data_IF_864685513171
#
_entry.id   IF_864685513171
#
_cell.length_a   1.000
_cell.length_b   1.000
_cell.length_c   1.000
_cell.angle_alpha   90.00
_cell.angle_beta   90.00
_cell.angle_gamma   90.00
#
_symmetry.space_group_name_H-M   'P 1'
#
loop_
_entity.id
_entity.type
_entity.pdbx_description
1 polymer ?
#
# COMPACT_ATOMS: atom_id res chain seq x y z
N UNK A 1 -8.52 1.24 -4.35
CA UNK A 1 -8.78 0.82 -3.02
C UNK A 1 -9.30 2.27 -2.15
N UNK A 2 -9.94 1.88 -0.93
CA UNK A 2 -10.76 2.79 -0.46
C UNK A 2 -10.47 2.83 1.14
N UNK A 3 -10.91 3.65 1.62
CA UNK A 3 -10.72 4.38 3.24
C UNK A 3 -11.91 3.70 4.16
N UNK A 4 -11.77 3.49 5.95
CA UNK A 4 -13.19 3.28 6.29
C UNK A 4 -14.55 3.33 6.51
N UNK A 5 -14.75 4.57 5.70
CA UNK A 5 -16.01 4.84 5.23
C UNK A 5 -16.66 3.62 4.47
N UNK A 6 -15.95 3.04 3.21
CA UNK A 6 -16.23 2.03 2.44
C UNK A 6 -16.15 0.52 2.76
N UNK A 7 -16.28 0.60 4.41
CA UNK A 7 -15.71 -1.25 4.85
C UNK A 7 -16.92 -1.62 4.74
N UNK A 8 -18.52 -1.92 4.02
CA UNK A 8 -19.52 -2.53 3.79
C UNK A 8 -19.45 -3.94 3.23
N UNK A 9 -19.68 -4.90 3.57
CA UNK A 9 -19.77 -6.23 2.75
C UNK A 9 -20.00 -6.20 1.65
N UNK A 10 -20.61 -5.21 1.60
CA UNK A 10 -21.75 -4.78 0.35
C UNK A 10 -20.77 -4.30 -0.78
N UNK A 11 -19.61 -3.69 -0.98
CA UNK A 11 -18.63 -3.31 -1.47
C UNK A 11 -17.67 -4.47 -1.98
N UNK A 12 -17.42 -4.71 -0.88
CA UNK A 12 -16.19 -6.20 -1.59
C UNK A 12 -17.48 -7.26 -2.23
N UNK A 13 -18.49 -7.42 -1.90
CA UNK A 13 -19.41 -8.74 -2.76
C UNK A 13 -19.61 -7.92 -4.17
N UNK A 14 -19.71 -6.76 -4.56
CA UNK A 14 -19.95 -5.71 -5.78
C UNK A 14 -18.92 -6.29 -6.34
N UNK A 15 -17.65 -5.78 -5.77
CA UNK A 15 -16.08 -5.80 -6.35
C UNK A 15 -15.99 -7.35 -7.22
N UNK A 16 -16.08 -8.14 -6.26
CA UNK A 16 -15.93 -9.46 -6.48
C UNK A 16 -16.96 -9.66 -7.42
N UNK A 17 -18.38 -9.59 -7.48
CA UNK A 17 -19.16 -9.76 -8.74
C UNK A 17 -18.95 -9.18 -10.37
N UNK A 18 -17.91 -8.28 -10.39
CA UNK A 18 -17.06 -7.55 -11.40
C UNK A 18 -16.01 -7.93 -11.60
N UNK A 19 -15.13 -8.66 -10.74
CA UNK A 19 -13.66 -9.33 -11.07
C UNK A 19 -12.94 -8.43 -10.92
N UNK A 20 -13.59 -7.37 -9.81
CA UNK A 20 -12.51 -6.01 -9.50
C UNK A 20 -11.28 -6.79 -8.04
N UNK A 21 -10.08 -6.35 -8.70
CA UNK A 21 -9.13 -5.99 -7.38
C UNK A 21 -9.76 -4.96 -6.54
N UNK A 22 -9.52 -5.32 -5.22
CA UNK A 22 -9.63 -4.10 -3.86
C UNK A 22 -8.79 -4.52 -2.86
N UNK A 23 -8.91 -2.93 -2.61
CA UNK A 23 -7.89 -3.18 -1.24
C UNK A 23 -8.86 -2.07 -0.48
N UNK A 24 -9.47 -2.17 0.55
CA UNK A 24 -10.56 -1.29 1.73
C UNK A 24 -9.70 -1.54 2.88
N UNK A 25 -9.80 -0.40 3.87
CA UNK A 25 -9.10 -0.73 5.31
C UNK A 25 -10.46 -0.48 5.74
N UNK A 26 -10.58 -1.64 6.85
CA UNK A 26 -11.38 -1.97 7.87
C UNK A 26 -11.59 -0.97 9.33
N UNK A 27 -12.81 -0.90 9.44
CA UNK A 27 -12.62 -0.24 10.84
C UNK A 27 -12.47 -1.68 12.23
N UNK A 28 -12.11 -1.51 13.29
CA UNK A 28 -11.83 -2.59 14.46
C UNK A 28 -13.13 -3.36 14.77
N UNK A 29 -14.19 -2.44 14.82
CA UNK A 29 -15.58 -3.10 15.29
C UNK A 29 -16.49 -3.70 14.42
N UNK A 30 -15.38 -3.83 13.09
CA UNK A 30 -16.27 -4.91 12.21
C UNK A 30 -15.95 -6.39 12.60
N UNK A 31 -17.25 -7.11 12.55
CA UNK A 31 -17.03 -8.65 13.35
C UNK A 31 -17.01 -9.45 11.70
N UNK A 32 -16.48 -10.85 12.29
CA UNK A 32 -16.31 -11.47 10.94
C UNK A 32 -16.09 -12.81 11.17
N UNK A 33 -16.17 -14.00 10.63
CA UNK A 33 -16.13 -15.53 11.19
C UNK A 33 -14.79 -15.99 10.21
N UNK A 34 -13.91 -16.79 10.98
CA UNK A 34 -13.11 -17.64 10.79
C UNK A 34 -13.21 -19.06 11.18
N UNK A 35 -12.74 -19.54 10.13
CA UNK A 35 -13.42 -21.29 10.63
C UNK A 35 -14.51 -21.58 11.28
N UNK A 36 -15.75 -20.76 11.28
CA UNK A 36 -16.89 -20.86 12.11
C UNK A 36 -16.68 -20.41 13.50
N UNK A 37 -15.52 -19.86 14.00
CA UNK A 37 -15.66 -18.62 15.14
C UNK A 37 -15.73 -17.50 14.83
N UNK A 38 -16.48 -16.72 15.20
CA UNK A 38 -16.50 -15.04 15.60
C UNK A 38 -15.71 -14.34 16.31
N UNK A 39 -15.09 -13.58 14.86
CA UNK A 39 -13.87 -12.94 15.84
C UNK A 39 -14.01 -11.73 15.10
N UNK A 40 -13.52 -10.61 15.93
CA UNK A 40 -13.28 -8.83 15.80
C UNK A 40 -12.15 -8.64 14.54
N UNK A 41 -12.36 -7.20 13.90
CA UNK A 41 -11.44 -7.20 13.12
C UNK A 41 -9.90 -6.12 14.10
N UNK A 42 -10.84 -5.85 15.51
CA UNK A 42 -9.67 -5.52 16.35
C UNK A 42 -8.76 -6.45 16.96
N UNK A 43 -9.66 -7.79 16.99
CA UNK A 43 -8.95 -8.83 17.88
C UNK A 43 -8.06 -9.77 17.21
N UNK A 44 -8.09 -9.32 15.32
CA UNK A 44 -7.36 -10.21 14.67
C UNK A 44 -6.42 -9.23 14.59
N UNK A 45 -6.28 -7.30 14.62
CA UNK A 45 -5.23 -7.06 14.96
C UNK A 45 -4.53 -6.89 16.31
N UNK A 46 -4.93 -7.71 16.88
CA UNK A 46 -4.39 -7.94 18.03
C UNK A 46 -3.19 -9.33 18.22
N UNK A 47 -4.00 -10.09 17.52
CA UNK A 47 -3.39 -11.30 17.15
C UNK A 47 -1.79 -11.05 16.83
N UNK A 48 -0.90 -12.74 16.69
CA UNK A 48 0.59 -12.78 16.18
C UNK A 48 0.57 -12.41 14.70
N UNK A 49 -0.52 -13.84 14.49
CA UNK A 49 -0.61 -13.50 12.62
C UNK A 49 -1.18 -12.16 12.35
N UNK A 50 -0.76 -11.71 11.16
CA UNK A 50 -1.18 -10.19 10.70
C UNK A 50 -1.89 -10.58 9.10
N UNK A 51 -1.09 -11.83 8.39
CA UNK A 51 -2.23 -12.52 7.30
C UNK A 51 -3.32 -13.64 7.37
N UNK A 52 -4.84 -13.00 7.15
CA UNK A 52 -5.52 -14.12 7.29
C UNK A 52 -6.55 -13.92 5.64
N UNK A 53 -6.67 -15.30 5.32
CA UNK A 53 -7.32 -16.01 4.10
C UNK A 53 -8.92 -16.58 4.31
N UNK A 54 -9.88 -15.95 3.48
CA UNK A 54 -10.78 -16.84 4.12
C UNK A 54 -11.81 -16.40 5.54
N UNK A 55 -11.45 -15.17 5.13
CA UNK A 55 -12.22 -14.13 6.21
C UNK A 55 -13.50 -13.92 6.01
N UNK A 56 -14.70 -14.62 6.49
CA UNK A 56 -16.13 -14.20 5.98
C UNK A 56 -16.79 -12.86 6.62
N UNK A 57 -17.42 -11.92 6.06
CA UNK A 57 -18.23 -10.84 6.69
C UNK A 57 -19.49 -11.57 6.93
N UNK A 58 -20.01 -11.41 8.39
CA UNK A 58 -21.43 -11.34 8.45
C UNK A 58 -22.25 -12.00 7.78
N UNK A 59 -23.55 -11.66 7.89
CA UNK A 59 -24.73 -12.33 7.63
C UNK A 59 -24.30 -12.49 6.18
N UNK A 60 -23.94 -11.81 5.42
CA UNK A 60 -23.28 -12.25 3.62
C UNK A 60 -23.01 -13.13 3.93
N UNK A 61 -21.75 -13.49 4.37
CA UNK A 61 -20.79 -14.55 4.36
C UNK A 61 -19.74 -14.54 3.40
N UNK A 62 -19.53 -13.12 2.56
CA UNK A 62 -18.52 -12.68 2.04
C UNK A 62 -17.17 -12.66 2.68
N UNK A 63 -16.84 -13.64 1.56
CA UNK A 63 -15.43 -14.50 1.98
C UNK A 63 -14.32 -13.23 1.22
N UNK A 64 -13.45 -12.91 2.40
CA UNK A 64 -12.35 -11.70 1.68
C UNK A 64 -10.76 -12.48 2.29
N UNK A 65 -9.53 -11.75 1.71
CA UNK A 65 -8.27 -12.08 2.42
C UNK A 65 -8.08 -10.62 3.50
N UNK A 66 -7.66 -10.53 4.39
CA UNK A 66 -6.85 -9.79 5.15
C UNK A 66 -5.44 -9.59 5.43
N UNK A 67 -5.13 -8.13 5.56
CA UNK A 67 -3.80 -7.95 5.51
C UNK A 67 -3.81 -6.55 6.69
N UNK A 68 -2.87 -7.19 7.87
CA UNK A 68 -2.69 -6.16 9.20
C UNK A 68 -1.29 -5.42 8.89
N UNK A 69 -0.80 -4.34 8.56
CA UNK A 69 0.10 -3.82 8.88
C UNK A 69 0.09 -2.31 9.74
N UNK A 70 1.56 -2.19 10.76
CA UNK A 70 1.41 -1.61 11.38
C UNK A 70 2.66 -0.09 11.71
N UNK A 71 2.64 0.81 11.17
CA UNK A 71 2.60 1.74 10.80
C UNK A 71 3.78 2.61 11.91
N UNK A 72 5.08 2.14 11.72
CA UNK A 72 5.96 2.99 12.62
C UNK A 72 5.07 4.48 13.65
N UNK A 73 4.85 4.61 15.10
CA UNK A 73 4.43 5.66 14.65
C UNK A 73 2.90 6.00 14.95
N UNK A 74 2.19 5.02 14.26
CA UNK A 74 0.88 4.68 14.78
C UNK A 74 0.03 4.32 15.49
N UNK A 75 -0.95 4.73 16.29
CA UNK A 75 -1.56 4.11 17.49
C UNK A 75 -2.08 2.71 17.19
N UNK A 76 -2.81 3.18 16.03
CA UNK A 76 -4.31 2.02 15.21
C UNK A 76 -3.44 1.34 13.57
N UNK A 77 -3.57 -0.38 13.75
CA UNK A 77 -2.89 -0.70 12.74
C UNK A 77 -4.19 -0.80 12.06
N UNK A 78 -3.48 -0.19 10.75
CA UNK A 78 -4.20 -0.79 9.27
C UNK A 78 -4.56 -2.28 9.11
N UNK A 79 -5.73 -2.55 9.16
CA UNK A 79 -6.72 -3.23 8.63
C UNK A 79 -6.98 -3.77 7.46
N UNK A 80 -6.76 -4.03 6.43
CA UNK A 80 -7.11 -3.84 5.34
C UNK A 80 -7.58 -5.22 4.29
N UNK A 81 -8.69 -5.37 4.01
CA UNK A 81 -9.29 -6.39 3.01
C UNK A 81 -9.02 -6.26 1.79
N UNK A 82 -9.03 -7.43 1.23
CA UNK A 82 -8.10 -7.21 -0.07
C UNK A 82 -8.79 -8.75 -0.93
N UNK A 83 -8.59 -8.70 -2.36
CA UNK A 83 -8.54 -9.43 -3.42
C UNK A 83 -7.78 -10.56 -3.49
N UNK A 84 -6.47 -10.19 -3.62
CA UNK A 84 -5.09 -10.82 -3.53
C UNK A 84 -4.81 -11.74 -2.20
N UNK A 85 -3.98 -12.52 -2.55
CA UNK A 85 -3.59 -13.33 -1.08
C UNK A 85 -2.64 -12.43 -0.22
N UNK A 86 -3.04 -12.30 1.21
CA UNK A 86 -2.50 -11.37 1.87
C UNK A 86 -0.85 -11.95 2.00
N UNK A 87 0.12 -10.69 1.84
CA UNK A 87 1.26 -10.58 2.49
C UNK A 87 1.67 -9.10 2.59
N UNK A 88 3.13 -8.96 3.23
CA UNK A 88 3.63 -7.85 3.34
C UNK A 88 3.35 -6.84 2.11
N UNK A 89 3.85 -7.07 0.89
CA UNK A 89 3.89 -6.04 -0.10
C UNK A 89 2.69 -5.61 -0.40
N UNK A 90 1.75 -6.95 -0.88
CA UNK A 90 0.44 -7.04 -1.54
C UNK A 90 -0.51 -5.77 -0.18
N UNK A 91 -0.41 -6.05 1.20
CA UNK A 91 -1.23 -5.44 1.92
C UNK A 91 -0.39 -3.64 2.17
N UNK A 92 1.08 -3.19 1.99
CA UNK A 92 1.76 -2.55 1.89
C UNK A 92 1.95 -1.16 0.54
N UNK A 93 1.01 -2.11 -0.49
CA UNK A 93 0.33 -1.45 -1.82
C UNK A 93 -0.73 -0.36 -1.17
N UNK A 94 -1.61 -0.74 -0.07
CA UNK A 94 -2.73 0.05 0.48
C UNK A 94 -2.07 1.53 0.79
N UNK A 95 -0.67 1.62 0.89
CA UNK A 95 0.09 2.98 1.32
C UNK A 95 -0.19 3.70 0.21
N UNK A 96 -0.11 3.23 -1.08
CA UNK A 96 -0.43 4.07 -2.81
C UNK A 96 -1.76 4.85 -2.61
N UNK A 97 -2.79 4.54 -1.94
CA UNK A 97 -4.04 5.48 -1.56
C UNK A 97 -3.35 7.02 -1.38
N UNK A 98 -2.85 7.11 -0.50
CA UNK A 98 -1.70 8.65 0.06
C UNK A 98 -1.61 9.63 -1.44
N UNK A 99 -1.31 9.03 -2.45
CA UNK A 99 -1.11 9.17 -3.74
C UNK A 99 -2.48 10.55 -4.31
N UNK A 100 -3.36 10.02 -3.60
CA UNK A 100 -4.66 10.88 -3.65
C UNK A 100 -4.85 12.41 -2.50
N UNK A 101 -4.25 12.50 -2.13
CA UNK A 101 -3.62 13.54 -0.75
C UNK A 101 -3.46 14.75 -1.28
N UNK A 102 -2.13 14.98 -2.25
CA UNK A 102 -2.45 16.18 -3.01
C UNK A 102 -3.07 16.87 -3.55
N UNK A 103 -4.07 16.08 -4.56
CA UNK A 103 -4.93 16.27 -5.31
C UNK A 103 -6.22 17.14 -4.15
N UNK A 104 -6.42 16.48 -3.25
CA UNK A 104 -7.23 16.70 -1.83
C UNK A 104 -6.62 18.19 -1.67
N UNK A 105 -5.86 18.35 -1.27
CA UNK A 105 -5.34 19.36 -0.89
C UNK A 105 -5.01 20.56 -1.45
N UNK A 106 -4.67 20.18 -3.18
CA UNK A 106 -4.82 21.52 -4.01
C UNK A 106 -6.32 21.89 -3.56
N UNK A 107 -7.48 21.37 -3.81
CA UNK A 107 -9.01 21.51 -3.60
C UNK A 107 -9.13 22.27 -2.40
N UNK A 108 -8.35 22.95 -1.82
CA UNK A 108 -8.70 23.12 -0.22
C UNK A 108 -7.73 24.42 -0.55
N UNK A 109 -8.13 25.39 0.95
CA UNK A 109 -7.69 26.96 0.84
C UNK A 109 -6.42 26.47 0.74
N UNK A 110 -5.48 26.14 1.07
CA UNK A 110 -4.24 26.09 0.47
C UNK A 110 -3.41 26.02 -1.05
N UNK A 111 -5.01 25.43 -2.33
CA UNK A 111 -4.29 25.46 -3.49
C UNK A 111 -5.25 26.49 -3.94
N UNK A 112 -6.46 25.99 -4.92
CA UNK A 112 -7.49 26.40 -5.67
C UNK A 112 -8.70 27.13 -5.00
N UNK A 113 -8.62 26.72 -3.81
CA UNK A 113 -9.98 26.97 -2.87
C UNK A 113 -11.03 27.04 -3.21
N UNK A 114 -11.70 25.88 -3.47
CA UNK A 114 -12.92 25.74 -4.51
C UNK A 114 -14.12 26.48 -3.70
N UNK A 115 -14.23 26.32 -2.65
CA UNK A 115 -15.09 26.92 -1.54
C UNK A 115 -14.96 28.84 -1.91
N UNK A 116 -14.21 29.35 -2.00
CA UNK A 116 -13.74 30.21 -2.17
C UNK A 116 -14.60 31.32 -3.61
N UNK A 117 -14.22 30.29 -4.57
CA UNK A 117 -14.45 30.68 -6.07
C UNK A 117 -16.00 30.96 -6.04
N UNK A 118 -16.24 31.84 -6.04
CA UNK A 118 -17.98 32.63 -6.02
C UNK A 118 -18.76 31.86 -7.21
N UNK A 119 -18.22 30.70 -8.05
CA UNK A 119 -19.18 29.87 -8.86
C UNK A 119 -19.95 29.28 -8.39
N UNK A 120 -21.60 29.37 -8.49
CA UNK A 120 -22.61 29.08 -8.13
C UNK A 120 -23.21 28.35 -8.67
N UNK A 121 -22.69 28.22 -10.41
CA UNK A 121 -22.82 26.93 -11.41
C UNK A 121 -22.50 25.90 -11.53
N UNK A 122 -22.98 24.63 -11.30
CA UNK A 122 -22.48 23.45 -10.58
C UNK A 122 -21.86 22.98 -12.32
N UNK A 123 -22.07 23.36 -13.08
CA UNK A 123 -21.18 22.90 -14.75
C UNK A 123 -20.03 23.27 -14.51
N UNK A 124 -20.12 24.87 -14.25
CA UNK A 124 -18.66 25.38 -14.41
C UNK A 124 -17.85 24.92 -13.60
N UNK A 125 -18.43 24.57 -11.81
CA UNK A 125 -17.55 23.92 -11.11
C UNK A 125 -17.29 22.82 -11.17
N UNK A 126 -17.88 21.60 -12.30
CA UNK A 126 -17.68 20.53 -12.72
C UNK A 126 -16.61 20.62 -13.59
N UNK A 127 -16.24 21.47 -14.93
CA UNK A 127 -15.50 22.06 -15.64
C UNK A 127 -14.33 22.38 -14.92
N UNK A 128 -13.97 23.35 -14.23
CA UNK A 128 -12.71 23.53 -12.80
C UNK A 128 -12.02 22.45 -12.71
N UNK A 129 -13.46 21.34 -11.98
CA UNK A 129 -12.57 20.77 -11.52
C UNK A 129 -11.95 19.59 -12.10
N UNK A 130 -12.83 19.02 -13.51
CA UNK A 130 -12.26 18.32 -14.63
C UNK A 130 -10.63 19.16 -15.18
N UNK A 131 -10.67 20.38 -15.30
CA UNK A 131 -9.58 21.33 -15.93
C UNK A 131 -8.13 20.45 -14.67
N UNK A 132 -8.67 21.38 -13.39
CA UNK A 132 -7.98 20.74 -12.15
C UNK A 132 -7.61 19.36 -12.26
N UNK A 133 -8.12 18.30 -12.44
CA UNK A 133 -7.75 16.98 -12.68
C UNK A 133 -7.16 16.92 -13.96
N UNK A 134 -6.84 17.39 -15.20
CA UNK A 134 -6.15 16.81 -15.87
C UNK A 134 -5.00 17.39 -15.82
N UNK A 135 -4.75 18.92 -15.14
CA UNK A 135 -3.55 19.68 -14.77
C UNK A 135 -2.93 18.85 -14.31
N UNK A 136 -3.50 18.32 -12.85
CA UNK A 136 -2.32 17.32 -11.85
C UNK A 136 -2.27 15.92 -12.42
N UNK A 137 -2.93 14.86 -13.48
CA UNK A 137 -2.44 13.98 -13.94
C UNK A 137 -1.47 14.55 -15.17
N UNK A 138 -1.18 15.63 -15.51
CA UNK A 138 -0.35 15.91 -16.31
C UNK A 138 1.08 16.21 -15.28
N UNK A 139 0.79 16.99 -14.66
CA UNK A 139 2.30 17.12 -13.28
C UNK A 139 2.41 15.95 -12.98
N UNK A 140 1.83 15.13 -12.26
CA UNK A 140 1.85 13.64 -12.08
C UNK A 140 2.84 13.13 -12.95
N UNK A 141 2.47 12.81 -14.15
CA UNK A 141 2.99 12.29 -15.62
C UNK A 141 4.36 12.64 -15.83
N UNK A 142 4.29 13.60 -15.89
CA UNK A 142 5.94 14.16 -16.07
C UNK A 142 6.95 14.51 -15.21
N UNK A 143 6.29 14.31 -14.04
CA UNK A 143 7.23 14.21 -13.05
C UNK A 143 7.52 12.62 -12.58
N UNK A 144 6.85 11.77 -13.06
CA UNK A 144 7.24 10.90 -12.98
C UNK A 144 8.45 10.29 -13.93
N UNK A 145 8.00 10.53 -15.12
CA UNK A 145 8.60 10.44 -16.55
C UNK A 145 10.18 10.97 -15.88
N UNK A 146 10.28 12.38 -15.72
CA UNK A 146 11.06 12.93 -15.26
C UNK A 146 12.05 12.42 -14.69
N UNK A 147 11.45 11.70 -13.11
CA UNK A 147 12.04 10.60 -12.10
C UNK A 147 13.07 9.70 -12.95
N UNK A 148 12.25 9.08 -13.88
CA UNK A 148 13.13 8.12 -14.34
C UNK A 148 13.89 7.99 -15.14
N UNK A 149 14.18 9.30 -16.21
CA UNK A 149 15.05 9.62 -16.92
C UNK A 149 15.93 10.77 -16.65
N UNK A 150 16.14 11.29 -15.41
CA UNK A 150 17.10 11.69 -14.50
C UNK A 150 16.88 11.95 -13.16
N UNK A 151 17.36 10.73 -12.48
CA UNK A 151 17.22 10.51 -11.36
C UNK A 151 18.17 11.26 -10.48
N UNK A 152 17.80 12.02 -9.73
CA UNK A 152 18.33 13.32 -8.35
C UNK A 152 19.54 11.70 -7.71
N UNK A 153 20.85 12.74 -6.98
CA UNK A 153 21.57 12.41 -6.97
C UNK A 153 21.02 11.66 -5.44
N UNK A 154 20.63 12.09 -4.70
CA UNK A 154 20.00 11.13 -3.77
C UNK A 154 18.81 9.64 -3.93
N UNK A 155 18.70 9.74 -4.89
CA UNK A 155 17.77 8.06 -5.44
C UNK A 155 18.56 7.34 -5.72
N UNK A 156 20.22 7.76 -5.75
CA UNK A 156 20.66 6.01 -5.93
C UNK A 156 20.67 5.23 -5.11
N UNK A 157 19.80 4.02 -5.39
CA UNK A 157 19.98 3.09 -4.59
C UNK A 157 21.61 2.43 -4.28
N UNK A 158 21.98 1.25 -3.32
CA UNK A 158 23.39 1.14 -2.98
C UNK A 158 23.49 0.16 -4.05
N UNK A 159 24.39 0.16 -4.79
CA UNK A 159 25.03 -1.19 -5.92
C UNK A 159 25.18 -1.91 -4.90
N UNK A 160 24.14 -3.20 -5.23
CA UNK A 160 24.57 -4.90 -4.20
C UNK A 160 26.18 -4.81 -4.40
N UNK A 161 26.98 -4.68 -3.77
CA UNK A 161 28.33 -5.22 -3.68
C UNK A 161 28.60 -6.36 -3.84
N UNK A 162 28.89 -6.94 -5.45
CA UNK A 162 29.06 -8.80 -5.55
C UNK A 162 30.48 -8.78 -4.94
N UNK A 163 29.93 -10.05 -3.78
CA UNK A 163 30.70 -11.09 -3.00
C UNK A 163 31.76 -11.29 -4.21
N UNK A 164 33.09 -11.17 -3.49
CA UNK A 164 34.45 -11.21 -4.62
C UNK A 164 34.72 -12.54 -5.18
N UNK A 165 35.82 -12.80 -6.02
CA UNK A 165 35.86 -13.93 -6.20
C UNK A 165 36.96 -14.00 -5.07
N UNK A 166 36.68 -15.33 -5.09
CA UNK A 166 37.68 -16.26 -4.33
C UNK A 166 38.76 -17.06 -5.81
N UNK A 167 39.58 -17.18 -5.60
CA UNK A 167 40.77 -18.16 -6.04
C UNK A 167 40.39 -18.98 -5.76
N UNK A 168 40.43 -20.50 -6.62
CA UNK A 168 40.42 -21.82 -6.10
C UNK A 168 41.60 -22.47 -5.14
N UNK A 169 41.23 -23.42 -4.78
CA UNK A 169 41.62 -24.83 -3.94
C UNK A 169 43.33 -25.24 -4.30
N UNK A 170 44.32 -25.35 -3.53
CA UNK A 170 45.06 -26.06 -4.01
C UNK A 170 45.87 -26.52 -2.73
N UNK A 171 45.84 -28.13 -2.15
CA UNK A 171 46.30 -28.82 -1.37
C UNK A 171 47.06 -30.00 -2.05
N UNK A 172 47.75 -30.39 -1.25
CA UNK A 172 48.44 -30.65 -0.19
C UNK A 172 49.82 -30.69 -0.75
N UNK A 173 51.17 -30.56 0.32
CA UNK A 173 52.56 -31.23 0.42
C UNK A 173 53.50 -30.54 1.29
N UNK A 174 53.60 -30.98 2.39
CA UNK A 174 54.87 -31.05 2.84
C UNK A 174 56.39 -31.56 2.41
N UNK A 175 57.44 -31.78 3.52
CA UNK A 175 58.21 -31.11 4.67
C UNK A 175 59.32 -30.04 4.25
N UNK A 176 59.79 -29.94 5.51
CA UNK A 176 61.12 -29.64 5.91
C UNK A 176 61.58 -28.18 5.93
N UNK A 177 62.45 -28.17 6.96
CA UNK A 177 63.84 -27.68 7.16
C UNK A 177 64.00 -26.05 7.88
N UNK A 178 64.34 -25.61 8.91
CA UNK A 178 65.58 -25.30 9.52
C UNK A 178 65.73 -23.72 9.65
N UNK A 179 66.19 -23.31 10.66
CA UNK A 179 67.42 -22.30 10.97
C UNK A 179 66.68 -20.64 11.06
N UNK A 180 66.58 -19.87 12.54
CA UNK A 180 67.63 -19.93 12.90
C UNK A 180 68.73 -18.69 12.90
N UNK A 181 68.08 -17.17 13.12
CA UNK A 181 68.76 -16.09 13.78
C UNK A 181 67.94 -14.58 13.77
#
# INVERSE_FOLDING_TARGET
MADRFYDTPDLIGWCKSRGWDYRLRLKGNLTAYRGGKKVTMAGLALSEDRYFQGVQFTAKRIETNIGIIHDPGHVERWIVAMSEKPGYLSTLDYTKRWGIKPMFSGFKSRGFSIEHTHIHDPERLGCLILAMALALYWAVSTGMWDAAQNPTPDEKKPQAVSPGNSPEEGSPGLPEASAAS
#
